data_IF_213732449084
#
_entry.id   IF_213732449084
#
_cell.length_a   1.000
_cell.length_b   1.000
_cell.length_c   1.000
_cell.angle_alpha   90.00
_cell.angle_beta   90.00
_cell.angle_gamma   90.00
#
_symmetry.space_group_name_H-M   'P 1'
#
loop_
_entity.id
_entity.type
_entity.pdbx_description
1 polymer ?
#
# COMPACT_ATOMS: atom_id res chain seq x y z
N UNK A 1 8.22 21.38 -10.97
CA UNK A 1 8.47 20.30 -10.78
C UNK A 1 8.73 19.13 -11.31
N UNK A 2 9.64 17.91 -11.34
CA UNK A 2 9.16 17.04 -12.33
C UNK A 2 8.08 15.92 -11.54
N UNK A 3 7.41 15.75 -12.42
CA UNK A 3 6.51 15.00 -11.50
C UNK A 3 6.39 13.33 -11.38
N UNK A 4 6.69 13.11 -10.20
CA UNK A 4 7.16 11.50 -9.85
C UNK A 4 5.97 10.55 -9.78
N UNK A 5 6.21 9.23 -10.25
CA UNK A 5 4.45 8.41 -9.73
C UNK A 5 4.40 8.63 -9.11
N UNK A 6 4.72 8.44 -7.50
CA UNK A 6 4.35 8.92 -6.30
C UNK A 6 3.35 10.44 -6.61
N UNK A 7 3.33 11.40 -7.03
CA UNK A 7 2.65 12.48 -7.03
C UNK A 7 1.62 11.99 -8.03
N UNK A 8 2.18 11.63 -8.70
CA UNK A 8 0.72 10.66 -9.94
C UNK A 8 -0.25 10.73 -9.31
N UNK A 9 0.48 9.20 -8.44
CA UNK A 9 -0.34 8.15 -7.80
C UNK A 9 -1.60 9.04 -6.83
N UNK A 10 -1.05 9.84 -5.59
CA UNK A 10 -2.10 10.56 -4.74
C UNK A 10 -2.22 11.55 -5.28
N UNK A 11 -2.33 12.34 -6.67
CA UNK A 11 -3.05 13.00 -7.42
C UNK A 11 -4.63 12.38 -7.88
N UNK A 12 -4.12 11.27 -8.37
CA UNK A 12 -5.02 10.47 -8.90
C UNK A 12 -6.25 9.35 -7.93
N UNK A 13 -5.74 9.07 -6.85
CA UNK A 13 -6.24 9.19 -5.66
C UNK A 13 -7.29 10.49 -5.34
N UNK A 14 -6.68 11.53 -4.94
CA UNK A 14 -7.16 12.92 -4.66
C UNK A 14 -8.61 13.39 -5.50
N UNK A 15 -8.23 12.98 -6.86
CA UNK A 15 -10.03 13.13 -8.49
C UNK A 15 -10.51 11.80 -7.76
N UNK A 16 -10.37 10.58 -7.34
CA UNK A 16 -11.06 9.65 -7.21
C UNK A 16 -11.64 9.92 -5.64
N UNK A 17 -11.91 11.07 -5.29
CA UNK A 17 -12.60 11.13 -3.90
C UNK A 17 -12.05 10.89 -2.59
N UNK A 18 -10.91 9.55 -2.34
CA UNK A 18 -10.15 9.25 -1.52
C UNK A 18 -9.89 9.83 -0.41
N UNK A 19 -10.26 10.51 0.71
CA UNK A 19 -9.68 11.72 1.82
C UNK A 19 -8.64 10.92 2.89
N UNK A 20 -8.78 9.91 3.12
CA UNK A 20 -7.81 9.44 4.07
C UNK A 20 -6.89 7.97 3.84
N UNK A 21 -5.73 7.35 3.65
CA UNK A 21 -5.24 6.39 3.75
C UNK A 21 -4.61 5.95 4.97
N UNK A 22 -4.98 4.50 5.26
CA UNK A 22 -4.64 3.85 6.55
C UNK A 22 -3.64 2.65 6.15
N UNK A 23 -2.76 3.23 7.11
CA UNK A 23 -1.20 2.15 6.89
C UNK A 23 -0.13 2.05 8.26
N UNK A 24 0.27 1.26 8.02
CA UNK A 24 1.99 1.50 8.57
C UNK A 24 2.68 2.15 7.36
N UNK A 25 3.68 3.14 8.25
CA UNK A 25 4.78 3.42 7.55
C UNK A 25 5.90 2.83 7.41
N UNK A 26 6.13 2.43 6.16
CA UNK A 26 7.43 1.85 6.26
C UNK A 26 8.19 2.25 4.79
N UNK A 27 9.68 2.00 4.30
CA UNK A 27 10.54 2.56 3.23
C UNK A 27 9.57 2.39 2.51
N UNK A 28 9.45 1.43 2.02
CA UNK A 28 8.80 1.70 0.73
C UNK A 28 7.67 2.23 -0.07
N UNK A 29 7.44 2.52 1.35
CA UNK A 29 5.55 3.97 1.11
C UNK A 29 6.22 5.61 1.32
N UNK A 30 7.43 5.58 1.25
CA UNK A 30 8.07 6.43 1.75
C UNK A 30 7.86 7.88 0.52
N UNK A 31 7.78 7.91 -0.29
CA UNK A 31 7.57 8.39 -2.06
C UNK A 31 6.23 8.98 -1.51
N UNK A 32 5.56 7.73 -1.25
CA UNK A 32 3.78 8.10 -1.95
C UNK A 32 3.63 9.01 -0.23
N UNK A 33 3.80 8.91 1.02
CA UNK A 33 4.20 9.40 1.95
C UNK A 33 4.16 10.84 2.19
N UNK A 34 5.12 10.80 1.49
CA UNK A 34 6.09 12.14 1.08
C UNK A 34 5.40 13.35 0.05
N UNK A 35 4.70 12.53 -0.87
CA UNK A 35 3.81 12.84 -1.72
C UNK A 35 2.20 13.38 -1.22
N UNK A 36 1.64 12.90 -0.73
CA UNK A 36 0.30 13.42 0.32
C UNK A 36 0.92 14.29 1.53
N UNK A 37 1.77 14.37 1.79
CA UNK A 37 1.98 15.38 3.16
C UNK A 37 2.57 16.93 2.15
N UNK A 38 2.94 16.18 0.78
CA UNK A 38 2.99 18.11 0.27
C UNK A 38 2.00 18.58 -0.27
N UNK A 39 1.44 17.60 -0.75
CA UNK A 39 -0.58 17.96 -1.21
C UNK A 39 -1.41 18.13 0.15
N UNK A 40 -1.11 18.00 0.77
CA UNK A 40 -2.30 18.05 2.13
C UNK A 40 -3.52 17.87 1.74
N UNK A 41 -3.96 17.18 0.88
CA UNK A 41 -5.51 17.51 0.58
C UNK A 41 -5.84 15.48 1.45
N UNK A 42 -5.03 14.72 1.31
CA UNK A 42 -5.87 13.49 1.70
C UNK A 42 -4.52 13.12 3.08
N UNK A 43 -5.39 12.79 4.10
CA UNK A 43 -4.75 12.24 5.37
C UNK A 43 -3.96 11.28 5.19
N UNK A 44 -2.90 11.07 5.70
CA UNK A 44 -2.21 9.65 6.06
C UNK A 44 -2.62 9.41 8.05
N UNK A 45 -3.59 8.46 7.49
CA UNK A 45 -4.28 7.88 9.03
C UNK A 45 -2.99 6.22 9.72
N UNK A 46 -2.23 6.52 10.96
CA UNK A 46 -0.83 5.97 10.72
C UNK A 46 -1.82 4.54 11.70
N UNK A 47 -1.31 3.07 11.80
CA UNK A 47 -1.70 2.06 12.36
C UNK A 47 -0.70 1.65 12.82
N UNK A 48 -0.27 0.57 13.72
CA UNK A 48 0.70 -0.37 14.05
C UNK A 48 0.86 -1.25 13.35
N UNK A 49 -0.50 -1.78 12.77
CA UNK A 49 -0.63 -2.87 12.16
C UNK A 49 -1.06 -3.26 11.00
N UNK A 50 -0.53 -3.68 9.56
CA UNK A 50 -1.33 -3.44 8.24
C UNK A 50 -2.85 -4.51 8.44
N UNK A 51 -3.45 -5.23 9.23
CA UNK A 51 -4.39 -5.99 9.31
C UNK A 51 -5.72 -4.63 9.51
N UNK A 52 -4.61 -3.93 10.73
CA UNK A 52 -6.12 -2.93 11.60
C UNK A 52 -6.02 -2.10 10.52
N UNK A 53 -5.15 -1.70 9.63
CA UNK A 53 -5.47 -0.66 8.85
C UNK A 53 -6.06 -1.36 7.53
N UNK A 54 -6.03 -2.78 7.20
CA UNK A 54 -6.91 -3.31 6.28
C UNK A 54 -8.67 -3.30 6.76
N UNK A 55 -9.09 -3.84 7.71
CA UNK A 55 -10.20 -3.31 8.68
C UNK A 55 -10.60 -2.21 8.86
N UNK A 56 -9.63 -0.94 9.07
CA UNK A 56 -10.19 0.43 9.29
C UNK A 56 -10.76 0.98 8.00
N UNK A 57 -9.98 0.53 6.82
CA UNK A 57 -10.29 1.30 5.45
C UNK A 57 -11.61 0.24 5.29
N UNK A 58 -11.93 -0.62 5.88
CA UNK A 58 -12.85 -1.10 5.20
C UNK A 58 -14.47 -1.08 6.12
N UNK A 59 -14.14 -0.54 7.11
CA UNK A 59 -15.45 0.04 8.39
C UNK A 59 -15.52 1.29 8.14
N UNK A 60 -14.71 2.44 7.59
CA UNK A 60 -14.31 4.08 6.63
C UNK A 60 -15.33 3.58 5.37
N UNK A 61 -15.14 2.71 4.66
CA UNK A 61 -15.81 2.86 3.28
C UNK A 61 -17.38 2.01 3.22
N UNK A 62 -17.31 1.38 4.59
CA UNK A 62 -18.74 0.93 4.67
C UNK A 62 -19.62 1.67 5.63
N UNK A 63 -19.10 2.85 6.31
CA UNK A 63 -20.06 3.65 6.82
C UNK A 63 -19.99 4.95 6.06
N UNK A 64 -19.41 5.05 4.91
CA UNK A 64 -19.34 6.46 4.30
C UNK A 64 -19.88 6.05 2.61
N UNK A 65 -19.80 4.77 2.19
CA UNK A 65 -20.25 4.01 1.57
C UNK A 65 -19.09 4.96 0.07
N UNK A 66 -18.34 5.76 0.99
CA UNK A 66 -16.84 5.86 -0.39
C UNK A 66 -16.19 5.37 -0.44
N UNK A 67 -14.81 5.48 -1.52
CA UNK A 67 -13.48 4.55 -1.69
C UNK A 67 -12.92 4.74 -0.34
N UNK A 68 -12.09 3.61 0.24
CA UNK A 68 -11.32 3.68 1.10
C UNK A 68 -10.21 3.36 0.72
N UNK A 69 -9.07 3.09 1.62
CA UNK A 69 -7.36 3.24 1.14
C UNK A 69 -7.13 2.37 2.34
N UNK A 70 -6.03 1.28 2.09
CA UNK A 70 -5.45 0.68 2.58
C UNK A 70 -4.17 0.93 2.16
N UNK A 71 -3.20 1.06 3.33
CA UNK A 71 -1.23 0.52 1.87
C UNK A 71 -0.65 -0.39 3.52
N UNK A 72 0.36 -1.49 2.56
CA UNK A 72 1.46 -1.75 3.56
C UNK A 72 2.46 -2.03 2.72
N UNK A 73 3.62 -2.33 3.46
CA UNK A 73 4.74 -2.02 2.45
C UNK A 73 5.48 -3.28 1.95
N UNK A 74 6.74 -3.55 1.50
CA UNK A 74 6.87 -4.83 0.85
C UNK A 74 7.34 -5.83 2.26
N UNK A 75 7.80 -6.99 1.35
CA UNK A 75 8.17 -7.60 3.01
C UNK A 75 6.32 -8.58 3.40
N UNK A 76 6.38 -9.13 4.53
CA UNK A 76 5.32 -9.44 5.43
C UNK A 76 4.11 -8.40 5.52
N UNK A 77 4.39 -7.06 5.28
CA UNK A 77 3.75 -6.22 5.29
C UNK A 77 2.31 -5.79 4.62
N UNK A 78 2.88 -6.58 3.43
CA UNK A 78 1.35 -6.26 1.97
C UNK A 78 0.73 -8.04 2.24
N UNK A 79 1.44 -8.67 2.55
CA UNK A 79 0.81 -9.92 2.97
C UNK A 79 -0.25 -10.12 4.14
N UNK A 80 0.32 -9.31 5.42
CA UNK A 80 -0.51 -8.98 6.56
C UNK A 80 -1.90 -7.96 6.19
N UNK A 81 -2.04 -7.23 4.99
CA UNK A 81 -3.85 -6.65 4.74
C UNK A 81 -4.98 -8.07 4.26
N UNK A 82 -3.92 -9.25 3.93
CA UNK A 82 -4.84 -10.02 3.64
C UNK A 82 -6.60 -10.52 4.24
N UNK A 83 -6.47 -10.56 5.45
CA UNK A 83 -7.37 -10.58 6.18
C UNK A 83 -8.79 -9.82 6.27
N UNK A 84 -8.31 -8.14 6.10
CA UNK A 84 -8.94 -7.64 6.33
C UNK A 84 -9.64 -6.80 4.63
N UNK A 85 -9.02 -7.53 3.89
CA UNK A 85 -9.18 -7.39 2.66
C UNK A 85 -10.14 -8.27 2.06
N UNK A 86 -9.68 -9.55 2.55
CA UNK A 86 -10.90 -10.79 2.47
C UNK A 86 -12.70 -10.69 3.58
N UNK A 87 -12.01 -9.59 4.42
CA UNK A 87 -13.64 -9.03 5.08
C UNK A 87 -14.24 -8.16 4.13
N UNK A 88 -13.91 -7.09 3.60
CA UNK A 88 -14.23 -5.89 2.62
C UNK A 88 -14.20 -6.84 1.33
N UNK A 89 -13.88 -7.68 0.91
CA UNK A 89 -14.74 -8.23 -0.16
C UNK A 89 -15.92 -9.31 -0.13
N UNK A 90 -16.08 -10.13 1.08
CA UNK A 90 -17.16 -10.17 1.28
C UNK A 90 -17.78 -9.60 1.07
N UNK A 91 -17.79 -8.45 2.04
CA UNK A 91 -19.05 -7.60 2.38
C UNK A 91 -19.83 -6.62 1.72
N UNK A 92 -18.81 -7.14 0.51
CA UNK A 92 -18.83 -5.59 -1.30
C UNK A 92 -18.65 -4.46 -0.63
N UNK A 93 -17.44 -4.23 0.21
CA UNK A 93 -17.12 -2.89 0.55
C UNK A 93 -15.62 -2.29 -0.43
N UNK A 94 -15.97 -1.02 -0.66
CA UNK A 94 -15.08 -0.76 -1.73
C UNK A 94 -13.63 -0.03 -1.24
N UNK A 95 -12.78 -1.04 -1.41
CA UNK A 95 -11.28 -0.89 -0.78
C UNK A 95 -10.32 -1.03 -1.80
N UNK A 96 -9.46 0.25 -1.61
CA UNK A 96 -8.00 -0.34 -2.93
C UNK A 96 -7.14 -0.51 -1.13
N UNK A 97 -6.21 -1.53 -2.01
CA UNK A 97 -5.32 -1.61 -1.36
C UNK A 97 -3.90 -1.19 -2.14
N UNK A 98 -3.10 -0.39 -1.53
CA UNK A 98 -1.36 -0.40 -1.97
C UNK A 98 -1.18 -0.83 -1.14
N UNK A 99 -0.60 -2.44 -1.85
CA UNK A 99 0.54 -3.32 -1.75
C UNK A 99 2.57 -2.78 -2.03
N UNK A 100 2.97 -2.23 -1.23
CA UNK A 100 4.39 -2.17 -2.19
C UNK A 100 4.90 -2.98 -2.55
N UNK A 101 6.14 -3.49 -3.17
CA UNK A 101 6.90 -4.22 -3.40
C UNK A 101 8.09 -4.00 -3.54
N UNK A 102 9.29 -4.76 -3.44
CA UNK A 102 10.89 -4.46 -4.05
C UNK A 102 10.91 -3.98 -5.05
N UNK A 103 11.90 -3.58 -5.69
CA UNK A 103 12.40 -2.78 -6.89
C UNK A 103 12.19 -4.26 -7.38
N UNK A 104 11.33 -4.61 -9.06
CA UNK A 104 11.58 -5.64 -9.56
C UNK A 104 12.68 -5.72 -10.41
N UNK A 105 13.95 -5.26 -10.33
CA UNK A 105 15.47 -5.89 -10.81
C UNK A 105 15.64 -6.45 -9.67
N UNK A 106 15.28 -6.32 -8.66
CA UNK A 106 15.28 -7.63 -7.18
C UNK A 106 15.12 -8.56 -6.77
N UNK A 107 13.98 -8.78 -7.46
CA UNK A 107 13.03 -10.17 -7.70
C UNK A 107 14.15 -11.10 -7.77
N UNK A 108 14.35 -11.87 -7.28
CA UNK A 108 15.35 -13.50 -7.35
C UNK A 108 16.34 -13.26 -6.73
N UNK A 109 17.18 -12.04 -6.11
CA UNK A 109 18.33 -11.58 -5.53
C UNK A 109 18.46 -12.29 -4.06
N UNK A 110 16.90 -12.48 -3.27
CA UNK A 110 17.27 -12.92 -2.20
C UNK A 110 17.29 -11.26 -1.45
N UNK A 111 16.52 -10.70 -2.22
CA UNK A 111 16.46 -9.24 -1.55
C UNK A 111 15.78 -9.12 -0.21
N UNK A 112 15.98 -8.58 0.93
CA UNK A 112 15.52 -7.98 2.01
C UNK A 112 13.64 -7.49 1.51
N UNK A 113 13.24 -7.98 2.70
CA UNK A 113 11.74 -8.04 2.53
C UNK A 113 11.63 -8.45 0.39
N UNK A 114 12.01 -9.36 0.17
CA UNK A 114 11.75 -10.48 -1.19
C UNK A 114 10.16 -11.52 -0.68
N UNK A 115 9.25 -11.00 -1.19
CA UNK A 115 8.21 -11.94 -0.88
C UNK A 115 8.36 -12.41 -2.40
N UNK A 116 8.59 -14.08 -2.68
CA UNK A 116 8.06 -14.77 -3.98
C UNK A 116 6.93 -14.54 -4.40
N UNK A 117 7.09 -13.46 -5.23
CA UNK A 117 5.82 -12.73 -6.29
C UNK A 117 5.74 -13.45 -7.26
N UNK A 118 5.13 -14.54 -6.95
CA UNK A 118 4.07 -15.32 -8.29
C UNK A 118 3.49 -17.10 -7.68
N UNK A 119 4.18 -17.47 -7.09
CA UNK A 119 3.69 -18.97 -6.66
C UNK A 119 3.37 -18.81 -5.62
N UNK A 120 3.48 -18.54 -4.73
CA UNK A 120 3.30 -19.14 -3.02
C UNK A 120 2.02 -18.93 -2.72
N UNK A 121 0.86 -18.04 -2.97
CA UNK A 121 -0.17 -18.21 -2.35
C UNK A 121 -1.51 -17.99 -3.40
N UNK A 122 -1.81 -18.81 -4.18
CA UNK A 122 -2.43 -18.39 -5.67
C UNK A 122 -4.08 -18.32 -5.05
N UNK A 123 -4.46 -18.24 -4.43
CA UNK A 123 -5.96 -17.88 -3.93
C UNK A 123 -6.00 -16.38 -3.23
N UNK A 124 -4.85 -15.73 -2.85
CA UNK A 124 -4.96 -14.27 -2.50
C UNK A 124 -4.50 -13.27 -3.88
N UNK A 125 -4.10 -13.77 -4.95
CA UNK A 125 -4.02 -13.23 -5.78
C UNK A 125 -5.09 -11.97 -6.56
N UNK A 126 -6.12 -12.37 -6.44
CA UNK A 126 -7.00 -11.34 -7.03
C UNK A 126 -7.64 -10.50 -6.03
N UNK A 127 -6.89 -10.39 -4.90
CA UNK A 127 -7.20 -9.53 -4.04
C UNK A 127 -5.87 -8.35 -4.18
N UNK A 128 -4.64 -8.95 -4.05
CA UNK A 128 -3.47 -8.00 -4.45
C UNK A 128 -3.46 -7.21 -5.38
N UNK A 129 -4.23 -7.56 -6.92
CA UNK A 129 -4.27 -7.39 -8.19
C UNK A 129 -4.36 -6.09 -8.68
N UNK A 130 -4.79 -5.40 -7.58
CA UNK A 130 -5.41 -4.14 -7.95
C UNK A 130 -4.50 -2.83 -7.29
N UNK A 131 -3.15 -3.06 -6.56
CA UNK A 131 -2.08 -2.68 -6.05
C UNK A 131 -1.14 -2.05 -7.62
N UNK A 132 -1.44 -0.76 -7.64
CA UNK A 132 -0.16 -0.18 -8.63
C UNK A 132 1.28 0.10 -8.06
N UNK A 133 2.18 -0.34 -8.45
CA UNK A 133 3.72 -0.72 -8.51
C UNK A 133 4.03 0.53 -8.11
N UNK A 134 4.22 0.88 -7.36
CA UNK A 134 4.99 2.41 -6.82
C UNK A 134 6.66 1.70 -6.52
N UNK A 135 7.17 1.66 -7.43
CA UNK A 135 8.82 1.08 -7.13
C UNK A 135 9.36 2.37 -6.61
N UNK A 136 9.85 1.31 -5.12
CA UNK A 136 11.18 2.14 -4.65
C UNK A 136 12.38 2.58 -5.18
N UNK A 137 12.83 3.96 -5.33
CA UNK A 137 13.47 4.86 -5.67
C UNK A 137 14.88 3.60 -4.86
N UNK A 138 15.73 3.53 -5.25
CA UNK A 138 17.04 2.82 -5.65
C UNK A 138 18.43 3.49 -4.30
N UNK A 139 17.90 4.75 -4.13
CA UNK A 139 18.64 5.53 -3.35
C UNK A 139 18.06 5.45 -1.73
N UNK A 140 18.28 4.46 -1.07
CA UNK A 140 18.10 4.53 0.19
C UNK A 140 18.61 3.22 0.82
N UNK A 141 19.06 1.99 0.25
CA UNK A 141 19.49 1.01 0.66
C UNK A 141 20.82 1.27 1.23
N UNK A 142 21.10 2.44 2.24
CA UNK A 142 22.81 1.95 2.90
C UNK A 142 22.85 0.72 3.69
N UNK A 143 23.49 -0.03 3.60
CA UNK A 143 24.26 -1.37 3.74
C UNK A 143 24.40 -0.08 5.78
N UNK A 144 23.93 -0.71 7.06
CA UNK A 144 24.45 -0.62 7.79
C UNK A 144 24.07 -2.00 8.63
N UNK A 145 25.05 -2.20 8.82
CA UNK A 145 25.34 -4.07 10.06
C UNK A 145 24.88 -3.66 11.31
N UNK A 146 24.29 -4.92 12.06
CA UNK A 146 24.82 -5.34 13.27
C UNK A 146 23.82 -5.04 14.11
#
# INVERSE_FOLDING_TARGET
MKQTVAAYIAKTLEQAGVKRIWGVTGDSLNGLSDSLNRMGTIDWMPTRHEEVAAFAAGAEAQLTGELAVCAGSCGPGNLHLINGLFDCHRNHVPVLAIAAHIPSSEIGSGYFQENPSSGAVPRVQPLLRTGLHAGADPAGAGSGDA
#
